data_IF_703113473534
#
_entry.id   IF_703113473534
#
_cell.length_a   1.000
_cell.length_b   1.000
_cell.length_c   1.000
_cell.angle_alpha   90.00
_cell.angle_beta   90.00
_cell.angle_gamma   90.00
#
_symmetry.space_group_name_H-M   'P 1'
#
loop_
_entity.id
_entity.type
_entity.pdbx_description
1 polymer ?
#
# COMPACT_ATOMS: atom_id res chain seq x y z
N UNK A 1 -86.06 28.53 11.43
CA UNK A 1 -85.13 28.70 10.27
C UNK A 1 -83.71 29.04 10.90
N UNK A 2 -82.61 28.10 11.02
CA UNK A 2 -81.47 28.96 11.05
C UNK A 2 -80.92 29.18 9.71
N UNK A 3 -80.75 30.40 9.41
CA UNK A 3 -79.97 30.79 7.89
C UNK A 3 -78.93 29.68 7.48
N UNK A 4 -78.98 29.04 6.45
CA UNK A 4 -78.13 28.35 6.08
C UNK A 4 -77.33 29.55 5.90
N UNK A 5 -75.68 28.48 6.76
CA UNK A 5 -74.34 28.96 6.93
C UNK A 5 -73.57 29.22 5.68
N UNK A 6 -73.53 28.38 4.88
CA UNK A 6 -73.15 28.39 3.39
C UNK A 6 -73.81 29.14 2.53
N UNK A 7 -75.05 29.60 2.85
CA UNK A 7 -75.52 30.86 1.71
C UNK A 7 -75.47 32.42 2.52
N UNK A 8 -74.76 32.15 3.36
CA UNK A 8 -74.46 33.53 4.24
C UNK A 8 -72.95 33.97 3.36
N UNK A 9 -72.08 32.52 3.65
CA UNK A 9 -70.73 32.49 3.80
C UNK A 9 -70.59 32.60 1.96
N UNK A 10 -71.35 31.83 1.54
CA UNK A 10 -71.52 32.82 -0.23
C UNK A 10 -71.88 34.28 -0.73
N UNK A 11 -72.92 34.68 0.05
CA UNK A 11 -73.19 36.12 -0.69
C UNK A 11 -72.05 36.66 -0.08
N UNK A 12 -71.51 36.32 1.30
CA UNK A 12 -70.05 37.60 1.82
C UNK A 12 -69.09 37.15 0.40
N UNK A 13 -68.08 36.22 0.26
CA UNK A 13 -67.59 36.37 -0.78
C UNK A 13 -67.97 36.75 -2.27
N UNK A 14 -69.49 36.70 -2.11
CA UNK A 14 -69.45 37.60 -3.34
C UNK A 14 -70.03 39.26 -3.18
N UNK A 15 -69.94 39.61 -2.16
CA UNK A 15 -70.11 40.99 -1.72
C UNK A 15 -68.49 41.58 -1.71
N UNK A 16 -67.71 40.51 -1.35
CA UNK A 16 -66.32 41.20 -1.01
C UNK A 16 -65.09 40.01 -2.40
N UNK A 17 -65.93 40.17 -3.61
CA UNK A 17 -65.66 39.58 -4.61
C UNK A 17 -63.67 39.65 -4.93
N UNK A 18 -63.35 41.06 -4.74
CA UNK A 18 -62.40 41.21 -5.24
C UNK A 18 -61.05 40.80 -4.29
N UNK A 19 -61.41 40.91 -2.55
CA UNK A 19 -60.53 40.10 -2.09
C UNK A 19 -60.41 38.76 -1.70
N UNK A 20 -61.96 38.36 -1.88
CA UNK A 20 -61.87 37.11 -2.13
C UNK A 20 -61.01 36.13 -3.59
N UNK A 21 -61.16 36.95 -4.44
CA UNK A 21 -60.41 36.88 -5.86
C UNK A 21 -58.66 36.67 -5.09
N UNK A 22 -58.25 37.83 -4.81
CA UNK A 22 -56.80 38.02 -4.52
C UNK A 22 -56.11 37.02 -3.30
N UNK A 23 -57.15 36.37 -2.51
CA UNK A 23 -56.84 35.57 -1.62
C UNK A 23 -57.32 34.02 -2.08
N UNK A 24 -57.20 33.56 -3.13
CA UNK A 24 -57.54 32.89 -3.80
C UNK A 24 -56.44 32.86 -4.72
N UNK A 25 -56.25 33.70 -5.35
CA UNK A 25 -54.69 33.50 -6.23
C UNK A 25 -53.31 33.86 -5.17
N UNK A 26 -53.13 34.12 -4.31
CA UNK A 26 -52.42 33.76 -3.30
C UNK A 26 -52.24 32.75 -2.69
N UNK A 27 -53.13 31.99 -2.18
CA UNK A 27 -53.24 30.45 -1.74
C UNK A 27 -52.92 29.82 -3.18
N UNK A 28 -53.26 29.90 -4.60
CA UNK A 28 -52.96 29.17 -5.33
C UNK A 28 -51.71 29.26 -5.75
N UNK A 29 -50.67 30.59 -5.50
CA UNK A 29 -49.18 30.55 -5.90
C UNK A 29 -48.58 30.72 -4.79
N UNK A 30 -49.29 29.88 -3.66
CA UNK A 30 -48.24 29.48 -2.04
C UNK A 30 -48.66 28.15 -2.70
N UNK A 31 -49.49 27.91 -2.39
CA UNK A 31 -49.85 25.92 -3.08
C UNK A 31 -48.40 25.53 -4.58
N UNK A 32 -48.49 26.38 -5.53
CA UNK A 32 -47.81 26.28 -6.59
C UNK A 32 -46.16 26.38 -6.33
N UNK A 33 -46.05 27.13 -5.48
CA UNK A 33 -44.48 27.37 -4.67
C UNK A 33 -43.87 26.36 -3.85
N UNK A 34 -44.89 25.81 -3.00
CA UNK A 34 -44.35 24.85 -2.28
C UNK A 34 -44.55 23.40 -2.65
N UNK A 35 -45.35 23.34 -3.56
CA UNK A 35 -45.44 21.85 -4.83
C UNK A 35 -44.14 21.93 -5.52
N UNK A 36 -44.11 22.69 -5.70
CA UNK A 36 -42.71 23.04 -7.00
C UNK A 36 -41.66 22.67 -6.28
N UNK A 37 -41.28 23.41 -4.86
CA UNK A 37 -40.17 23.11 -3.85
C UNK A 37 -40.00 21.75 -3.44
N UNK A 38 -41.22 21.03 -3.57
CA UNK A 38 -41.64 19.64 -2.93
C UNK A 38 -40.70 18.57 -3.83
N UNK A 39 -41.37 18.73 -5.20
CA UNK A 39 -41.24 18.34 -6.59
C UNK A 39 -39.43 18.31 -6.89
N UNK A 40 -39.60 19.12 -6.61
CA UNK A 40 -38.09 19.39 -6.97
C UNK A 40 -36.88 18.67 -6.40
N UNK A 41 -37.37 18.88 -4.70
CA UNK A 41 -36.71 18.52 -3.56
C UNK A 41 -36.46 16.74 -3.81
N UNK A 42 -37.54 16.00 -3.98
CA UNK A 42 -37.79 14.76 -4.43
C UNK A 42 -37.32 14.53 -5.64
N UNK A 43 -36.97 14.96 -6.69
CA UNK A 43 -36.62 14.78 -7.87
C UNK A 43 -34.92 15.03 -7.73
N UNK A 44 -34.04 15.42 -6.89
CA UNK A 44 -32.83 15.68 -6.77
C UNK A 44 -33.00 14.46 -6.00
N UNK A 45 -33.61 14.73 -4.91
CA UNK A 45 -33.30 13.26 -3.74
C UNK A 45 -32.89 11.75 -4.69
N UNK A 46 -34.16 11.34 -5.14
CA UNK A 46 -34.27 10.56 -6.30
C UNK A 46 -32.99 10.25 -7.37
N UNK A 47 -32.80 11.51 -8.10
CA UNK A 47 -31.84 11.33 -8.90
C UNK A 47 -30.52 10.90 -7.60
N UNK A 48 -30.09 11.69 -6.82
CA UNK A 48 -28.50 11.68 -6.05
C UNK A 48 -28.93 9.86 -5.61
N UNK A 49 -29.99 9.27 -5.15
CA UNK A 49 -29.58 7.94 -4.45
C UNK A 49 -29.83 7.00 -5.77
N UNK A 50 -30.15 7.62 -6.41
CA UNK A 50 -30.15 6.32 -7.85
C UNK A 50 -28.53 6.52 -8.39
N UNK A 51 -28.28 7.70 -8.43
CA UNK A 51 -26.74 7.92 -9.30
C UNK A 51 -25.92 7.01 -7.88
N UNK A 52 -26.08 7.23 -6.98
CA UNK A 52 -25.07 6.85 -5.81
C UNK A 52 -25.46 5.18 -5.61
N UNK A 53 -26.29 4.99 -5.91
CA UNK A 53 -26.65 3.47 -5.88
C UNK A 53 -25.87 2.85 -7.26
N UNK A 54 -26.23 3.02 -8.45
CA UNK A 54 -25.37 3.08 -9.60
C UNK A 54 -23.82 2.90 -9.67
N UNK A 55 -23.56 3.59 -8.81
CA UNK A 55 -21.93 3.77 -8.69
C UNK A 55 -20.97 3.07 -7.52
N UNK A 56 -21.86 2.76 -6.32
CA UNK A 56 -21.66 1.88 -5.60
C UNK A 56 -21.99 0.02 -5.93
N UNK A 57 -22.92 -0.22 -7.21
CA UNK A 57 -23.45 -1.33 -6.80
C UNK A 57 -24.01 -2.02 -6.04
N UNK A 58 -24.28 -3.83 -5.59
CA UNK A 58 -24.25 -4.12 -4.37
C UNK A 58 -23.05 -3.87 -2.70
N UNK A 59 -22.49 -3.05 -3.22
CA UNK A 59 -21.26 -2.60 -1.68
C UNK A 59 -21.97 -1.50 -0.82
N UNK A 60 -22.10 -2.30 0.37
CA UNK A 60 -22.38 -1.56 1.47
C UNK A 60 -20.93 -0.96 2.23
N UNK A 61 -20.33 -1.73 2.66
CA UNK A 61 -19.00 -1.35 3.07
C UNK A 61 -17.55 -1.79 2.43
N UNK A 62 -16.80 -0.61 2.52
CA UNK A 62 -15.47 -0.72 1.66
C UNK A 62 -14.65 -0.91 2.92
N UNK A 63 -13.57 -1.76 3.09
CA UNK A 63 -12.01 -1.61 3.90
C UNK A 63 -11.22 -1.26 2.71
N UNK A 64 -10.61 -0.34 3.23
CA UNK A 64 -9.09 0.14 2.39
C UNK A 64 -8.12 0.63 3.74
N UNK A 65 -7.08 0.19 2.44
CA UNK A 65 -5.84 -0.69 3.53
C UNK A 65 -4.48 0.87 3.48
N UNK A 66 -5.59 1.81 2.75
CA UNK A 66 -4.72 3.31 2.36
C UNK A 66 -4.04 3.08 1.57
N UNK A 67 -2.21 3.04 1.98
CA UNK A 67 -1.05 2.88 0.76
C UNK A 67 -0.40 1.76 0.86
N UNK A 68 -0.86 0.89 2.01
CA UNK A 68 -0.34 -0.88 1.64
C UNK A 68 -1.19 -1.51 0.70
N UNK A 69 -0.90 -2.98 0.41
CA UNK A 69 -1.75 -3.80 0.07
C UNK A 69 -1.92 -4.76 0.97
N UNK A 70 -2.51 -5.84 0.33
CA UNK A 70 -2.78 -7.04 1.06
C UNK A 70 -3.47 -8.22 0.36
N UNK A 71 -3.25 -9.30 1.07
CA UNK A 71 -3.59 -10.85 0.13
C UNK A 71 -4.83 -10.71 -0.15
N UNK A 72 -5.15 -10.48 -1.48
CA UNK A 72 -6.97 -10.88 -2.06
C UNK A 72 -7.72 -12.28 -1.08
N UNK A 73 -6.94 -13.09 -0.60
CA UNK A 73 -7.73 -14.32 -0.02
C UNK A 73 -8.40 -13.73 1.60
N UNK A 74 -8.06 -12.28 1.64
CA UNK A 74 -8.86 -11.70 3.10
C UNK A 74 -10.10 -11.62 2.64
N UNK A 75 -10.86 -11.60 1.51
CA UNK A 75 -12.32 -11.14 1.13
C UNK A 75 -12.81 -12.23 1.78
N UNK A 76 -11.97 -13.77 1.16
CA UNK A 76 -12.82 -15.12 1.56
C UNK A 76 -13.01 -15.28 3.50
N UNK A 77 -11.82 -14.78 3.73
CA UNK A 77 -11.71 -15.62 5.08
C UNK A 77 -12.81 -14.45 5.79
N UNK A 78 -13.25 -13.34 5.27
CA UNK A 78 -14.05 -12.24 5.78
C UNK A 78 -15.83 -12.93 5.89
N UNK A 79 -15.67 -13.45 4.00
CA UNK A 79 -17.01 -13.78 3.65
C UNK A 79 -17.21 -14.84 4.59
N UNK A 80 -16.44 -15.94 4.81
CA UNK A 80 -16.51 -17.53 5.52
C UNK A 80 -16.95 -17.31 7.19
N UNK A 81 -16.84 -16.23 7.82
CA UNK A 81 -17.14 -15.30 9.00
C UNK A 81 -18.28 -14.87 9.31
N UNK A 82 -18.76 -14.10 8.12
CA UNK A 82 -19.46 -13.21 8.54
C UNK A 82 -20.92 -13.54 7.37
N UNK A 83 -20.47 -14.88 6.70
CA UNK A 83 -21.54 -15.23 5.54
C UNK A 83 -21.73 -13.89 4.42
N UNK A 84 -21.16 -12.64 4.57
CA UNK A 84 -21.53 -11.93 3.56
C UNK A 84 -20.73 -11.86 2.57
N UNK A 85 -21.01 -11.56 0.95
CA UNK A 85 -20.27 -11.62 0.11
C UNK A 85 -19.34 -10.55 0.11
N UNK A 86 -18.29 -11.05 -0.37
CA UNK A 86 -17.25 -10.42 0.00
C UNK A 86 -15.99 -10.30 -1.16
N UNK A 87 -15.77 -9.69 -2.12
CA UNK A 87 -14.55 -9.67 -3.13
C UNK A 87 -13.63 -8.66 -2.69
N UNK A 88 -12.27 -8.73 -3.28
CA UNK A 88 -10.59 -8.20 -2.77
C UNK A 88 -10.79 -7.42 -4.68
N UNK A 89 -10.04 -6.02 -4.64
CA UNK A 89 -10.04 -5.39 -5.76
C UNK A 89 -8.78 -4.52 -5.67
N UNK A 90 -7.88 -4.18 -6.60
CA UNK A 90 -7.20 -2.89 -6.16
C UNK A 90 -7.45 -1.78 -7.55
N UNK A 91 -8.19 -0.51 -6.82
CA UNK A 91 -8.47 0.73 -7.12
C UNK A 91 -6.36 1.16 -7.33
N UNK A 92 -6.36 1.43 -8.53
CA UNK A 92 -5.76 2.64 -8.84
C UNK A 92 -6.11 3.67 -10.07
N UNK A 93 -4.85 4.74 -9.95
CA UNK A 93 -4.86 5.36 -10.73
C UNK A 93 -4.60 5.81 -11.93
N UNK A 94 -4.60 6.10 -13.67
CA UNK A 94 -4.05 5.74 -14.72
C UNK A 94 -4.52 6.79 -15.96
N UNK A 95 -4.38 6.53 -16.86
CA UNK A 95 -4.39 7.25 -18.18
C UNK A 95 -3.91 5.98 -19.36
N UNK A 96 -5.67 5.96 -20.24
CA UNK A 96 -5.13 5.43 -21.09
C UNK A 96 -5.46 6.18 -22.52
N UNK A 97 -4.92 5.70 -23.74
CA UNK A 97 -5.05 6.25 -25.10
C UNK A 97 -5.74 4.87 -26.05
N UNK A 98 -6.28 5.31 -26.97
CA UNK A 98 -6.44 4.62 -28.59
C UNK A 98 -5.14 4.00 -29.08
N UNK A 99 -5.58 3.14 -29.24
CA UNK A 99 -3.78 2.33 -30.32
C UNK A 99 -3.56 2.93 -31.54
N UNK A 100 -4.61 3.17 -32.46
CA UNK A 100 -4.83 3.66 -33.61
C UNK A 100 -5.15 5.05 -33.58
N UNK A 101 -5.62 5.73 -33.03
CA UNK A 101 -5.70 7.14 -33.22
C UNK A 101 -4.50 7.95 -32.49
N UNK A 102 -4.54 7.33 -31.08
CA UNK A 102 -3.47 8.12 -30.09
C UNK A 102 -4.23 9.31 -29.36
N UNK A 103 -5.52 9.46 -29.22
CA UNK A 103 -6.64 9.77 -28.38
C UNK A 103 -6.72 9.45 -27.25
N UNK A 104 -6.08 10.43 -26.19
CA UNK A 104 -5.75 9.92 -25.42
C UNK A 104 -7.42 10.65 -23.68
N UNK A 105 -7.10 10.02 -23.30
CA UNK A 105 -8.27 10.12 -21.32
C UNK A 105 -6.77 9.66 -20.51
N UNK A 106 -7.00 11.09 -19.74
CA UNK A 106 -6.42 10.99 -17.96
C UNK A 106 -7.33 11.59 -17.53
N UNK A 107 -6.57 10.50 -16.06
CA UNK A 107 -7.19 10.10 -14.50
C UNK A 107 -8.68 8.87 -14.93
N UNK A 108 -8.44 7.81 -15.83
CA UNK A 108 -8.71 6.84 -15.90
C UNK A 108 -9.04 6.36 -14.00
N UNK A 109 -9.99 5.55 -13.77
CA UNK A 109 -10.18 4.87 -12.78
C UNK A 109 -9.36 3.62 -12.86
N UNK A 110 -8.69 2.91 -12.18
CA UNK A 110 -8.43 1.45 -12.95
C UNK A 110 -9.02 0.51 -12.53
N UNK A 111 -9.51 -0.16 -12.19
CA UNK A 111 -10.07 -1.68 -10.87
C UNK A 111 -8.99 -2.81 -11.44
N UNK A 112 -8.22 -3.52 -10.93
CA UNK A 112 -7.96 -4.91 -10.69
C UNK A 112 -9.22 -5.91 -10.35
N UNK A 113 -9.90 -6.90 -11.09
CA UNK A 113 -10.69 -7.13 -10.41
C UNK A 113 -10.10 -8.97 -10.44
N UNK A 114 -11.19 -10.03 -10.23
CA UNK A 114 -11.31 -11.69 -10.23
C UNK A 114 -12.50 -11.22 -10.81
N UNK A 115 -12.68 -12.90 -11.71
CA UNK A 115 -13.87 -13.47 -11.40
C UNK A 115 -15.51 -13.46 -10.67
N UNK A 116 -15.05 -12.75 -9.31
CA UNK A 116 -16.15 -12.77 -8.42
C UNK A 116 -16.71 -11.08 -8.65
N UNK A 117 -15.81 -10.19 -9.10
CA UNK A 117 -16.20 -9.07 -9.19
C UNK A 117 -17.51 -8.69 -9.63
N UNK A 118 -18.20 -9.41 -11.13
CA UNK A 118 -19.36 -8.95 -11.47
C UNK A 118 -20.53 -9.76 -10.63
N UNK A 119 -20.18 -11.25 -10.38
CA UNK A 119 -21.39 -11.71 -9.94
C UNK A 119 -21.71 -11.37 -8.54
N UNK A 120 -20.12 -10.52 -7.89
CA UNK A 120 -20.93 -10.02 -6.44
C UNK A 120 -21.77 -8.54 -7.28
N UNK A 121 -21.83 -7.82 -7.72
CA UNK A 121 -22.67 -6.69 -8.58
C UNK A 121 -24.00 -7.57 -9.18
N UNK A 122 -23.65 -8.94 -9.15
CA UNK A 122 -24.78 -9.32 -9.78
C UNK A 122 -25.35 -9.80 -11.51
N UNK A 123 -24.28 -9.42 -11.82
CA UNK A 123 -23.98 -9.47 -13.50
C UNK A 123 -23.13 -10.77 -13.87
N UNK A 124 -23.55 -11.93 -13.47
CA UNK A 124 -22.30 -13.06 -13.17
C UNK A 124 -22.08 -13.63 -14.64
N UNK A 125 -22.54 -12.99 -15.91
CA UNK A 125 -22.29 -13.36 -17.13
C UNK A 125 -21.23 -13.16 -17.62
N UNK A 126 -20.37 -11.64 -17.18
CA UNK A 126 -19.52 -10.63 -17.17
C UNK A 126 -18.43 -11.31 -16.73
N UNK A 127 -17.16 -11.37 -17.31
CA UNK A 127 -15.92 -11.75 -17.60
C UNK A 127 -14.04 -10.97 -18.26
N UNK A 128 -13.61 -10.59 -17.65
CA UNK A 128 -12.55 -9.99 -17.86
C UNK A 128 -11.19 -10.78 -18.02
N UNK A 129 -10.87 -11.55 -19.20
CA UNK A 129 -9.68 -12.29 -19.17
C UNK A 129 -8.28 -11.56 -19.19
N UNK A 130 -7.36 -12.13 -18.74
CA UNK A 130 -5.56 -11.69 -18.14
C UNK A 130 -5.68 -11.23 -19.83
N UNK A 131 -5.31 -10.05 -20.18
CA UNK A 131 -4.78 -9.44 -21.44
C UNK A 131 -5.74 -8.68 -21.69
N UNK A 132 -6.61 -8.44 -21.48
CA UNK A 132 -8.32 -8.23 -22.13
C UNK A 132 -8.02 -6.90 -21.23
N UNK A 133 -9.51 -5.79 -21.34
CA UNK A 133 -9.89 -4.82 -20.70
C UNK A 133 -11.21 -4.94 -20.67
N UNK A 134 -11.64 -4.32 -20.12
CA UNK A 134 -13.57 -3.68 -19.90
C UNK A 134 -13.11 -2.68 -19.64
N UNK A 135 -14.28 -1.39 -20.31
CA UNK A 135 -14.64 -0.34 -20.22
C UNK A 135 -16.08 0.13 -20.47
N UNK A 136 -16.20 1.97 -19.34
CA UNK A 136 -17.14 1.67 -18.89
C UNK A 136 -17.29 2.60 -20.37
N UNK A 137 -19.03 3.21 -20.29
CA UNK A 137 -19.87 4.12 -21.90
C UNK A 137 -18.79 5.34 -21.52
N UNK A 138 -18.42 6.26 -20.61
CA UNK A 138 -18.12 7.12 -20.27
C UNK A 138 -16.56 7.08 -21.08
N UNK A 139 -15.71 6.11 -20.84
CA UNK A 139 -14.51 5.83 -21.28
C UNK A 139 -14.34 5.80 -22.97
N UNK A 140 -15.19 4.67 -23.36
CA UNK A 140 -15.36 4.33 -24.75
C UNK A 140 -15.85 5.16 -25.53
N UNK A 141 -16.94 6.24 -25.23
CA UNK A 141 -17.04 7.65 -25.94
C UNK A 141 -15.88 8.65 -25.83
N UNK A 142 -15.05 8.61 -24.64
CA UNK A 142 -14.16 9.97 -25.06
C UNK A 142 -13.15 9.23 -25.59
N UNK A 143 -12.88 7.55 -25.81
CA UNK A 143 -11.64 7.46 -26.70
C UNK A 143 -12.26 6.93 -28.13
N UNK A 144 -13.43 7.43 -28.43
CA UNK A 144 -13.99 6.99 -30.24
C UNK A 144 -13.49 5.32 -29.87
N UNK A 145 -13.42 4.09 -28.97
CA UNK A 145 -13.73 2.55 -29.04
C UNK A 145 -14.73 2.17 -28.88
N UNK A 146 -14.75 0.80 -29.76
CA UNK A 146 -15.81 -0.22 -29.74
C UNK A 146 -15.01 -1.19 -29.69
N UNK A 147 -16.39 -2.53 -28.97
CA UNK A 147 -15.52 -3.79 -28.68
C UNK A 147 -14.26 -4.41 -30.03
N UNK A 148 -13.59 -4.83 -28.92
CA UNK A 148 -12.44 -5.53 -30.14
C UNK A 148 -11.17 -4.53 -30.29
N UNK A 149 -11.33 -3.63 -30.27
CA UNK A 149 -10.33 -2.36 -30.56
C UNK A 149 -9.36 -2.58 -29.27
N UNK A 150 -8.06 -1.78 -29.64
CA UNK A 150 -7.03 -1.97 -28.54
C UNK A 150 -6.61 -0.54 -27.51
N UNK A 151 -6.09 -0.27 -26.80
CA UNK A 151 -5.48 0.81 -25.84
C UNK A 151 -4.42 0.50 -24.92
N UNK A 152 -3.80 1.14 -25.10
CA UNK A 152 -2.44 1.59 -24.48
C UNK A 152 -3.09 2.04 -23.11
N UNK A 153 -2.40 1.31 -21.87
CA UNK A 153 -3.13 1.52 -20.71
C UNK A 153 -1.57 2.04 -19.88
N UNK A 154 -1.58 3.40 -19.32
CA UNK A 154 -0.37 3.05 -18.44
C UNK A 154 -1.06 3.57 -16.90
N UNK A 155 -0.36 3.20 -15.87
CA UNK A 155 -0.60 2.64 -14.67
C UNK A 155 0.50 2.63 -13.43
N UNK A 156 -0.02 3.01 -12.52
CA UNK A 156 1.15 2.78 -11.52
C UNK A 156 1.11 1.29 -11.05
N UNK A 157 1.77 0.41 -11.24
CA UNK A 157 1.89 -1.13 -10.98
C UNK A 157 2.08 -1.29 -9.64
N UNK A 158 1.82 -2.69 -8.90
CA UNK A 158 1.47 -2.80 -7.96
C UNK A 158 2.78 -3.11 -7.08
N UNK A 159 3.21 -1.84 -6.32
CA UNK A 159 4.52 -2.43 -5.71
C UNK A 159 4.44 -2.05 -4.17
N UNK A 160 4.74 -2.94 -3.02
CA UNK A 160 4.02 -2.68 -1.82
C UNK A 160 5.44 -1.60 -1.27
N UNK A 161 7.05 -1.48 -1.84
CA UNK A 161 7.56 -0.38 -1.34
C UNK A 161 7.49 1.04 -1.66
N UNK A 162 7.22 1.63 -0.90
CA UNK A 162 6.90 3.23 -1.51
C UNK A 162 8.26 3.82 -2.18
N UNK A 163 7.38 4.55 -3.01
CA UNK A 163 8.09 5.18 -4.17
C UNK A 163 9.18 6.28 -3.60
N UNK A 164 8.91 6.77 -1.93
CA UNK A 164 9.55 7.34 -1.31
C UNK A 164 10.59 7.02 -0.76
N UNK A 165 10.52 5.63 -0.28
CA UNK A 165 11.54 4.87 0.88
C UNK A 165 12.86 5.13 0.84
N UNK A 166 14.05 4.38 1.43
CA UNK A 166 15.44 4.45 1.06
C UNK A 166 15.51 3.95 0.05
N UNK A 167 16.14 3.96 -0.88
CA UNK A 167 16.52 2.76 -2.00
C UNK A 167 15.55 2.03 -2.74
N UNK A 168 14.23 2.56 -2.78
CA UNK A 168 13.33 2.28 -3.93
C UNK A 168 13.73 2.70 -4.89
N UNK A 169 13.78 2.10 -5.96
CA UNK A 169 14.69 1.94 -7.27
C UNK A 169 13.55 2.92 -8.05
N UNK A 170 14.71 4.02 -8.73
CA UNK A 170 14.32 5.27 -9.08
C UNK A 170 13.65 5.15 -10.69
N UNK A 171 12.67 4.26 -10.43
CA UNK A 171 11.70 3.99 -12.32
C UNK A 171 10.82 5.13 -11.92
N UNK A 172 10.66 5.50 -12.88
CA UNK A 172 9.09 6.62 -13.18
C UNK A 172 8.13 5.00 -13.57
N UNK A 173 7.65 4.73 -12.45
CA UNK A 173 6.72 3.17 -12.59
C UNK A 173 5.13 3.14 -12.91
N UNK A 174 5.44 4.20 -14.02
CA UNK A 174 4.09 3.79 -14.71
C UNK A 174 4.43 2.53 -15.97
N UNK A 175 4.04 1.51 -15.60
CA UNK A 175 3.45 0.07 -16.35
C UNK A 175 2.85 0.40 -17.78
N UNK A 176 3.41 -0.17 -18.57
CA UNK A 176 2.38 0.63 -20.20
C UNK A 176 2.25 -1.47 -20.89
N UNK A 177 0.66 -1.39 -21.15
CA UNK A 177 0.44 -2.37 -21.39
C UNK A 177 -0.46 -2.16 -22.69
N UNK A 178 -0.63 -2.85 -23.69
CA UNK A 178 -1.91 -3.03 -25.04
C UNK A 178 -2.73 -3.82 -24.32
N UNK A 179 -3.70 -3.64 -23.79
CA UNK A 179 -4.78 -4.23 -24.04
C UNK A 179 -6.36 -3.80 -24.73
N UNK A 180 -7.08 -5.10 -25.21
CA UNK A 180 -7.84 -5.41 -26.01
C UNK A 180 -8.97 -5.40 -25.23
N UNK A 181 -10.10 -4.22 -26.07
CA UNK A 181 -11.38 -4.25 -25.14
C UNK A 181 -11.74 -4.90 -25.59
N UNK A 182 -12.26 -6.19 -24.45
CA UNK A 182 -13.53 -7.38 -24.34
C UNK A 182 -14.88 -6.89 -24.74
N UNK A 183 -14.77 -5.70 -23.14
CA UNK A 183 -16.25 -5.24 -23.52
C UNK A 183 -16.33 -3.72 -23.23
N UNK A 184 -17.81 -3.54 -23.64
CA UNK A 184 -17.93 -2.21 -23.21
C UNK A 184 -19.33 -2.38 -21.44
N UNK A 185 -18.92 -1.63 -20.54
CA UNK A 185 -19.75 -2.59 -19.40
C UNK A 185 -20.68 -1.03 -18.96
N UNK A 186 -21.89 -1.35 -19.15
CA UNK A 186 -23.17 -0.92 -19.09
C UNK A 186 -23.16 -0.36 -17.59
N UNK A 187 -24.09 0.92 -16.65
CA UNK A 187 -24.26 1.31 -15.69
C UNK A 187 -24.55 -0.37 -14.79
N UNK A 188 -25.88 -0.81 -15.52
CA UNK A 188 -26.55 -1.45 -14.40
C UNK A 188 -25.87 -3.06 -14.53
N UNK A 189 -24.49 -3.05 -15.30
CA UNK A 189 -23.64 -4.31 -14.67
C UNK A 189 -22.37 -3.61 -13.81
N UNK A 190 -22.55 -2.30 -13.00
CA UNK A 190 -21.39 -1.68 -12.41
C UNK A 190 -20.64 -1.30 -13.27
N UNK A 191 -20.49 -0.95 -14.39
CA UNK A 191 -19.83 -0.19 -15.14
C UNK A 191 -19.01 1.68 -14.86
N UNK A 192 -20.37 1.58 -13.95
CA UNK A 192 -19.72 2.98 -13.33
C UNK A 192 -19.56 3.15 -12.00
N UNK A 193 -18.78 1.68 -11.47
CA UNK A 193 -18.44 1.57 -10.09
C UNK A 193 -18.05 2.72 -9.70
N UNK A 194 -17.61 3.31 -9.03
CA UNK A 194 -16.63 4.12 -8.05
C UNK A 194 -17.26 4.77 -6.67
N UNK A 195 -16.56 3.83 -5.70
CA UNK A 195 -17.03 4.02 -4.65
C UNK A 195 -16.91 5.70 -3.37
N UNK A 196 -16.21 6.74 -4.82
CA UNK A 196 -15.48 8.09 -4.23
C UNK A 196 -17.10 8.67 -4.42
N UNK A 197 -17.13 10.09 -3.49
CA UNK A 197 -18.24 11.10 -3.23
C UNK A 197 -18.73 12.09 -4.56
N UNK A 198 -17.84 11.53 -5.65
CA UNK A 198 -18.17 12.81 -6.80
C UNK A 198 -19.48 12.59 -7.58
N UNK A 199 -20.22 13.35 -7.58
CA UNK A 199 -21.45 13.31 -8.63
C UNK A 199 -21.50 12.96 -10.17
N UNK A 200 -19.70 12.87 -10.76
CA UNK A 200 -19.27 12.54 -11.93
C UNK A 200 -19.21 11.70 -12.21
N UNK A 201 -19.96 11.10 -13.08
CA UNK A 201 -18.99 9.32 -13.64
C UNK A 201 -17.93 9.46 -14.41
N UNK A 202 -16.65 8.81 -13.55
CA UNK A 202 -15.79 8.78 -13.71
C UNK A 202 -15.74 8.03 -15.27
N UNK A 203 -14.48 7.75 -15.67
CA UNK A 203 -13.92 7.00 -16.89
C UNK A 203 -13.51 5.51 -15.89
N UNK A 204 -14.07 4.83 -16.49
CA UNK A 204 -13.74 3.36 -15.85
C UNK A 204 -12.87 2.43 -16.90
N UNK A 205 -11.76 1.95 -16.08
CA UNK A 205 -11.16 0.71 -16.61
C UNK A 205 -11.08 -0.75 -15.70
N UNK A 206 -11.65 -1.63 -16.34
CA UNK A 206 -11.47 -3.02 -15.31
C UNK A 206 -10.48 -3.46 -16.57
N UNK A 207 -9.78 -4.46 -15.17
CA UNK A 207 -8.49 -5.33 -16.23
C UNK A 207 -8.46 -6.83 -15.02
N UNK A 208 -7.64 -7.61 -15.82
CA UNK A 208 -7.31 -8.59 -14.67
C UNK A 208 -6.69 -8.35 -13.68
N UNK A 209 -6.62 -8.46 -12.47
CA UNK A 209 -5.99 -8.37 -10.96
C UNK A 209 -4.66 -8.88 -11.40
N UNK A 210 -4.42 -10.00 -12.09
CA UNK A 210 -2.75 -10.30 -12.28
C UNK A 210 -2.14 -9.69 -13.69
N UNK A 211 -3.23 -8.85 -14.15
CA UNK A 211 -2.57 -7.91 -15.14
C UNK A 211 -1.95 -6.57 -14.81
N UNK A 212 -2.37 -5.71 -13.51
CA UNK A 212 -1.69 -5.05 -12.47
C UNK A 212 -0.61 -5.53 -11.88
N UNK A 213 0.17 -6.83 -11.68
CA UNK A 213 1.28 -7.49 -11.05
C UNK A 213 2.29 -7.45 -11.63
N UNK A 214 3.61 -6.83 -11.06
CA UNK A 214 4.80 -6.74 -11.79
C UNK A 214 5.46 -8.24 -12.07
N UNK A 215 5.71 -8.43 -13.15
CA UNK A 215 5.94 -9.86 -13.53
C UNK A 215 5.54 -10.49 -13.09
N UNK A 216 5.68 -12.19 -13.47
CA UNK A 216 5.44 -13.68 -13.40
C UNK A 216 5.39 -14.11 -12.23
N UNK A 217 6.61 -13.63 -11.17
CA UNK A 217 7.04 -14.25 -9.84
C UNK A 217 6.25 -13.58 -8.75
N UNK A 218 5.85 -12.34 -8.40
CA UNK A 218 5.10 -11.49 -7.91
C UNK A 218 3.91 -11.80 -7.41
N UNK A 219 3.34 -12.15 -6.03
CA UNK A 219 2.29 -12.12 -5.69
C UNK A 219 0.94 -11.20 -6.05
N UNK A 220 0.22 -12.02 -6.08
CA UNK A 220 -1.45 -11.05 -6.35
C UNK A 220 -1.74 -10.04 -5.32
N UNK A 221 -1.80 -8.76 -5.21
CA UNK A 221 -1.75 -7.99 -3.85
C UNK A 221 -3.22 -6.87 -4.77
N UNK A 222 -4.03 -6.99 -3.27
CA UNK A 222 -5.36 -6.00 -3.13
C UNK A 222 -5.10 -4.40 -2.48
N UNK A 223 -6.14 -3.86 -2.47
CA UNK A 223 -6.35 -2.58 -1.64
C UNK A 223 -7.39 -2.08 -0.81
N UNK A 224 -8.82 -2.66 -1.62
CA UNK A 224 -9.77 -2.59 -1.23
C UNK A 224 -10.49 -4.26 -1.00
N UNK A 225 -11.24 -4.26 0.08
CA UNK A 225 -12.11 -5.18 0.28
C UNK A 225 -13.82 -4.55 0.05
N UNK A 226 -14.29 -4.86 -1.41
CA UNK A 226 -15.84 -4.19 -0.78
C UNK A 226 -16.99 -5.83 -0.32
N UNK A 227 -17.97 -5.83 0.13
CA UNK A 227 -19.02 -6.15 1.11
C UNK A 227 -20.15 -5.72 0.57
N UNK A 228 -20.93 -6.92 0.52
CA UNK A 228 -22.05 -6.85 0.63
C UNK A 228 -23.57 -7.20 1.89
N UNK A 229 -23.66 -6.17 2.95
CA UNK A 229 -23.33 -6.72 4.01
C UNK A 229 -24.96 -7.00 4.35
N UNK A 230 -24.95 -8.00 4.41
CA UNK A 230 -26.40 -8.96 4.11
C UNK A 230 -26.67 -9.17 6.02
N UNK A 231 -26.09 -9.85 6.77
CA UNK A 231 -25.65 -9.65 8.30
C UNK A 231 -24.80 -8.92 8.49
N UNK A 232 -25.45 -8.24 9.65
CA UNK A 232 -24.81 -7.21 10.84
C UNK A 232 -23.38 -7.92 10.81
N UNK A 233 -22.36 -7.30 11.49
CA UNK A 233 -21.56 -7.78 11.77
C UNK A 233 -20.44 -6.84 12.26
N UNK A 234 -19.63 -6.82 12.94
CA UNK A 234 -18.41 -5.78 13.35
C UNK A 234 -17.01 -6.26 12.58
N UNK A 235 -16.52 -5.62 11.58
CA UNK A 235 -15.54 -6.11 10.66
C UNK A 235 -14.11 -5.96 11.21
N UNK A 236 -14.04 -5.19 12.57
CA UNK A 236 -13.24 -4.85 13.15
C UNK A 236 -12.81 -6.01 13.71
N UNK A 237 -13.57 -6.57 14.63
CA UNK A 237 -13.42 -8.34 15.40
C UNK A 237 -12.99 -8.91 14.44
N UNK A 238 -13.94 -8.62 12.90
CA UNK A 238 -14.02 -10.28 12.26
C UNK A 238 -12.36 -10.02 11.61
N UNK A 239 -11.74 -8.63 10.95
CA UNK A 239 -10.69 -8.33 10.58
C UNK A 239 -9.48 -9.02 11.89
N UNK A 240 -9.71 -8.55 12.97
CA UNK A 240 -8.69 -8.45 14.12
C UNK A 240 -8.00 -10.39 14.18
N UNK A 241 -9.52 -10.96 14.12
CA UNK A 241 -9.53 -12.68 14.38
C UNK A 241 -8.84 -13.34 13.20
N UNK A 242 -9.20 -12.97 11.85
CA UNK A 242 -8.84 -13.76 10.86
C UNK A 242 -7.59 -12.94 10.36
N UNK A 243 -6.79 -11.69 10.42
CA UNK A 243 -5.59 -11.30 10.21
C UNK A 243 -4.29 -12.04 10.42
N UNK A 244 -3.49 -12.46 9.21
CA UNK A 244 -2.36 -13.14 9.71
C UNK A 244 -1.16 -12.32 8.87
N UNK A 245 0.25 -12.36 9.33
CA UNK A 245 1.60 -11.73 9.31
C UNK A 245 1.45 -11.77 7.74
N UNK A 246 1.37 -12.91 6.54
CA UNK A 246 1.10 -12.73 5.40
C UNK A 246 0.32 -11.93 4.65
N UNK A 247 -1.00 -11.94 5.11
CA UNK A 247 -1.93 -11.28 4.23
C UNK A 247 -1.75 -9.55 4.29
N UNK A 248 -0.50 -9.02 5.13
CA UNK A 248 -0.08 -7.99 5.29
C UNK A 248 0.97 -7.76 4.75
N UNK A 249 1.79 -8.39 3.82
CA UNK A 249 2.53 -8.65 3.50
C UNK A 249 4.34 -8.73 4.29
N UNK A 250 3.58 -9.26 5.51
CA UNK A 250 5.02 -9.66 6.20
C UNK A 250 5.24 -11.55 6.12
N UNK A 251 6.27 -11.31 6.40
CA UNK A 251 6.71 -13.06 5.46
C UNK A 251 8.23 -13.57 6.91
N UNK A 252 7.65 -15.05 7.31
CA UNK A 252 8.40 -15.40 8.20
C UNK A 252 9.93 -16.33 7.35
N UNK A 253 11.17 -15.86 7.61
CA UNK A 253 11.77 -16.74 7.37
C UNK A 253 13.15 -17.27 8.17
N UNK A 254 13.74 -18.54 7.84
CA UNK A 254 14.87 -18.86 8.75
C UNK A 254 16.13 -18.63 8.55
N UNK A 255 17.05 -17.75 9.06
CA UNK A 255 18.46 -16.98 9.20
C UNK A 255 18.78 -18.56 8.40
N UNK A 256 19.53 -19.33 7.60
CA UNK A 256 20.66 -20.38 7.81
C UNK A 256 21.71 -20.58 8.53
N UNK A 257 22.09 -19.14 9.03
CA UNK A 257 23.73 -19.20 9.85
C UNK A 257 23.28 -19.17 11.44
N UNK A 258 21.85 -18.38 11.97
CA UNK A 258 22.03 -18.63 13.17
C UNK A 258 21.03 -20.11 13.63
N UNK A 259 20.45 -20.26 12.42
CA UNK A 259 18.73 -20.70 12.85
C UNK A 259 17.57 -20.04 13.48
N UNK A 260 17.55 -18.84 13.91
CA UNK A 260 16.93 -18.30 14.42
C UNK A 260 15.60 -17.57 13.25
N UNK A 261 14.52 -17.41 13.59
CA UNK A 261 13.33 -16.78 12.66
C UNK A 261 13.55 -15.44 12.94
N UNK A 262 13.26 -14.97 11.29
CA UNK A 262 13.18 -13.67 10.84
C UNK A 262 11.93 -13.24 10.43
N UNK A 263 11.18 -12.36 10.77
CA UNK A 263 9.72 -11.65 10.20
C UNK A 263 10.19 -10.44 9.68
N UNK A 264 9.94 -10.42 8.12
CA UNK A 264 10.22 -9.09 7.38
C UNK A 264 9.09 -8.57 6.58
N UNK A 265 9.25 -7.65 5.90
CA UNK A 265 8.34 -6.74 5.32
C UNK A 265 8.59 -6.92 3.89
N UNK A 266 7.62 -6.97 2.82
CA UNK A 266 7.72 -7.02 1.44
C UNK A 266 8.03 -4.78 1.44
N UNK A 267 7.86 -3.80 2.18
CA UNK A 267 8.19 -2.93 2.43
C UNK A 267 9.73 -2.50 2.93
N UNK A 268 10.43 -3.28 3.14
CA UNK A 268 11.92 -3.65 3.86
C UNK A 268 12.17 -2.86 5.40
N UNK A 269 11.05 -1.95 5.65
CA UNK A 269 10.93 -1.28 6.61
C UNK A 269 9.43 -1.68 7.43
N UNK A 270 9.30 -2.24 9.14
CA UNK A 270 8.87 -2.10 9.68
C UNK A 270 8.26 -1.32 10.51
N UNK A 271 6.74 -0.99 10.65
CA UNK A 271 6.84 0.74 10.82
C UNK A 271 6.44 0.31 12.71
N UNK A 272 6.76 1.04 13.56
CA UNK A 272 6.83 1.93 15.40
C UNK A 272 5.99 0.76 15.66
N UNK A 273 4.41 0.61 15.22
CA UNK A 273 3.19 0.41 16.30
C UNK A 273 3.20 -1.00 15.93
N UNK A 274 3.45 -1.32 14.81
CA UNK A 274 3.39 -2.81 14.31
C UNK A 274 4.95 -3.47 15.05
N UNK A 275 5.67 -3.07 15.12
CA UNK A 275 6.50 -3.31 15.85
C UNK A 275 6.71 -4.01 17.51
N UNK A 276 6.03 -3.00 18.23
CA UNK A 276 5.48 -2.66 19.74
C UNK A 276 4.52 -3.77 19.24
N UNK A 277 3.63 -3.87 18.54
CA UNK A 277 2.65 -4.76 18.80
C UNK A 277 3.45 -6.11 18.52
N UNK A 278 4.16 -6.64 17.79
CA UNK A 278 4.41 -7.74 17.63
C UNK A 278 5.56 -8.29 18.51
N UNK A 279 6.28 -7.17 19.25
CA UNK A 279 6.86 -8.00 20.53
C UNK A 279 5.69 -7.64 21.92
N UNK A 280 4.92 -7.09 21.91
CA UNK A 280 4.30 -7.84 23.13
C UNK A 280 3.61 -9.24 23.02
N UNK A 281 3.30 -9.23 21.70
CA UNK A 281 2.82 -10.42 21.90
C UNK A 281 4.09 -11.51 21.85
N UNK A 282 4.94 -11.20 21.17
CA UNK A 282 6.20 -12.23 20.92
C UNK A 282 7.29 -12.01 21.92
N UNK A 283 7.34 -11.41 23.50
CA UNK A 283 8.30 -10.82 23.58
C UNK A 283 9.79 -11.30 23.76
N UNK A 284 10.11 -12.59 23.17
CA UNK A 284 11.21 -13.83 22.73
C UNK A 284 11.76 -12.57 21.79
N UNK A 285 10.67 -11.86 20.58
CA UNK A 285 10.77 -11.00 18.99
C UNK A 285 12.11 -10.33 19.73
N UNK A 286 13.07 -9.63 19.12
CA UNK A 286 13.96 -8.22 18.91
C UNK A 286 14.03 -7.91 17.67
N UNK A 287 13.76 -6.60 17.41
CA UNK A 287 14.21 -5.41 16.67
C UNK A 287 15.61 -5.55 16.13
N UNK A 288 15.48 -5.65 14.90
CA UNK A 288 16.99 -5.25 13.90
C UNK A 288 16.94 -4.29 12.74
N UNK A 289 17.62 -3.63 12.78
CA UNK A 289 17.48 -1.92 11.48
C UNK A 289 19.03 -2.21 10.79
N UNK A 290 18.48 -2.89 9.65
CA UNK A 290 20.16 -2.45 8.74
C UNK A 290 19.77 -1.69 7.54
N UNK A 291 21.09 -0.75 7.70
CA UNK A 291 21.22 0.28 6.53
C UNK A 291 22.18 0.27 5.87
N UNK A 292 22.09 1.02 4.40
CA UNK A 292 23.03 1.28 3.19
C UNK A 292 23.65 2.51 4.03
N UNK A 293 25.24 2.43 4.23
CA UNK A 293 26.02 3.64 4.54
C UNK A 293 26.89 3.89 3.52
N UNK A 294 27.10 5.27 3.15
CA UNK A 294 27.79 5.29 2.00
C UNK A 294 29.20 5.28 2.06
N UNK A 295 29.93 5.61 3.82
CA UNK A 295 31.19 5.67 3.82
C UNK A 295 31.83 4.98 4.94
N UNK A 296 32.73 4.51 5.33
CA UNK A 296 33.41 4.19 6.43
C UNK A 296 34.80 5.02 6.44
N UNK A 297 35.36 5.73 7.43
CA UNK A 297 36.55 6.40 7.05
C UNK A 297 37.48 6.69 8.69
N UNK A 298 38.39 6.23 8.25
CA UNK A 298 39.43 6.48 9.42
C UNK A 298 40.85 6.87 8.96
N UNK A 299 41.28 8.19 9.29
CA UNK A 299 42.70 8.29 9.36
C UNK A 299 43.25 8.96 8.17
N UNK A 300 42.29 9.11 7.06
CA UNK A 300 42.54 8.79 5.61
C UNK A 300 42.17 8.40 4.96
N UNK A 301 42.18 7.07 5.06
CA UNK A 301 41.76 5.60 4.39
C UNK A 301 40.09 5.44 4.47
N UNK A 302 39.52 4.87 3.52
CA UNK A 302 37.88 5.13 3.11
C UNK A 302 37.65 3.80 2.84
N UNK A 303 36.57 2.95 2.79
CA UNK A 303 35.63 1.98 2.52
C UNK A 303 34.14 2.50 2.09
N UNK A 304 33.77 2.55 0.93
CA UNK A 304 32.55 3.21 0.01
C UNK A 304 31.46 1.78 0.73
N UNK A 305 30.30 2.06 0.44
CA UNK A 305 29.24 1.53 0.26
C UNK A 305 29.33 0.42 1.10
N UNK A 306 28.69 0.14 2.08
CA UNK A 306 28.26 -1.07 2.75
C UNK A 306 26.99 -0.94 3.74
N UNK A 307 26.59 -2.26 4.18
CA UNK A 307 25.56 -2.33 5.28
C UNK A 307 26.20 -2.41 6.32
N UNK A 308 25.59 -1.48 7.16
CA UNK A 308 25.96 -1.77 8.67
C UNK A 308 24.38 -1.99 9.35
N UNK A 309 23.96 -2.87 10.05
CA UNK A 309 23.21 -3.52 11.33
C UNK A 309 23.28 -2.85 12.55
N UNK A 310 22.27 -2.70 13.02
CA UNK A 310 21.96 -1.99 14.50
C UNK A 310 21.18 -3.19 14.82
N UNK A 311 22.18 -3.51 16.41
CA UNK A 311 21.47 -4.59 16.50
C UNK A 311 20.96 -4.69 18.07
N UNK A 312 20.25 -5.93 19.18
CA UNK A 312 20.18 -5.31 20.33
C UNK A 312 21.20 -6.06 20.84
N UNK A 313 21.58 -5.71 22.52
CA UNK A 313 22.68 -6.13 23.43
C UNK A 313 23.00 -7.40 23.36
N UNK A 314 21.42 -8.43 23.79
CA UNK A 314 21.45 -9.73 23.62
C UNK A 314 21.89 -10.40 22.60
N UNK A 315 21.69 -9.55 21.32
CA UNK A 315 22.41 -10.47 20.17
C UNK A 315 23.70 -9.87 20.36
N UNK A 316 24.35 -8.82 20.39
CA UNK A 316 25.53 -8.45 20.06
C UNK A 316 26.30 -7.49 21.41
N UNK A 317 26.52 -8.80 22.76
CA UNK A 317 27.35 -7.71 24.12
C UNK A 317 28.36 -6.96 23.68
N UNK A 318 27.98 -5.89 24.76
CA UNK A 318 29.09 -4.90 24.64
C UNK A 318 29.00 -3.40 23.41
N UNK A 319 28.01 -3.25 22.74
CA UNK A 319 27.72 -2.43 22.08
C UNK A 319 27.00 -1.64 22.79
N UNK A 320 27.73 -0.20 23.35
CA UNK A 320 27.58 0.82 23.75
C UNK A 320 27.01 2.31 22.97
N UNK A 321 26.15 2.66 23.21
CA UNK A 321 25.54 4.01 22.96
C UNK A 321 27.38 5.04 22.15
N UNK A 322 27.30 4.87 20.97
CA UNK A 322 28.66 5.71 20.48
C UNK A 322 29.57 4.93 19.86
N UNK A 323 29.45 3.05 20.19
CA UNK A 323 30.70 2.25 20.16
C UNK A 323 30.07 1.74 18.74
N UNK A 324 31.16 1.23 17.68
CA UNK A 324 30.68 0.06 16.65
C UNK A 324 32.00 -0.81 16.64
N UNK A 325 31.09 -1.97 16.02
CA UNK A 325 31.93 -3.28 15.70
C UNK A 325 32.32 -3.32 14.40
N UNK A 326 33.19 -3.62 13.98
CA UNK A 326 33.45 -4.00 12.27
C UNK A 326 33.81 -5.09 12.69
N UNK A 327 33.94 -5.94 11.15
CA UNK A 327 34.18 -7.10 10.51
C UNK A 327 35.60 -7.26 10.27
N UNK A 328 36.34 -8.44 10.38
CA UNK A 328 38.25 -8.42 9.91
C UNK A 328 38.72 -7.28 8.20
N UNK A 329 37.51 -7.88 7.45
CA UNK A 329 37.93 -7.30 6.53
C UNK A 329 37.51 -5.89 6.35
N UNK A 330 36.73 -5.56 6.77
CA UNK A 330 36.59 -3.50 6.90
C UNK A 330 37.82 -2.89 7.69
N UNK A 331 37.92 -3.88 9.08
CA UNK A 331 39.25 -3.35 10.15
C UNK A 331 40.90 -3.45 9.12
N UNK A 332 40.80 -4.65 8.59
CA UNK A 332 42.24 -4.46 7.34
C UNK A 332 42.00 -3.52 6.24
N UNK A 333 40.80 -3.10 5.87
CA UNK A 333 41.08 -2.32 4.72
C UNK A 333 41.45 -0.75 5.06
N UNK A 334 40.61 -1.01 6.28
CA UNK A 334 41.10 0.43 7.45
C UNK A 334 42.44 0.87 8.00
N UNK A 335 42.94 -0.31 8.33
CA UNK A 335 43.61 -0.72 9.17
C UNK A 335 43.47 -0.07 10.79
N UNK A 336 42.40 -0.48 10.75
CA UNK A 336 41.73 0.05 12.02
C UNK A 336 41.82 -0.66 13.00
N UNK A 337 41.97 -0.56 14.33
CA UNK A 337 41.88 -0.91 15.86
C UNK A 337 41.33 -0.65 16.76
N UNK A 338 41.01 -1.51 18.10
CA UNK A 338 39.67 -1.48 19.25
C UNK A 338 40.91 0.00 19.35
N UNK A 339 39.33 0.90 19.58
CA UNK A 339 39.96 2.19 20.38
C UNK A 339 40.53 3.44 19.21
N UNK A 340 40.42 3.10 17.88
CA UNK A 340 40.00 3.85 16.95
C UNK A 340 38.59 4.98 17.00
N UNK A 341 38.58 5.77 16.30
CA UNK A 341 37.36 7.16 15.87
C UNK A 341 37.21 6.16 14.19
N UNK A 342 35.77 5.83 14.14
CA UNK A 342 35.51 5.75 12.48
C UNK A 342 34.54 7.32 12.02
N UNK A 343 34.39 7.31 11.15
CA UNK A 343 33.44 8.43 10.64
C UNK A 343 32.96 7.42 9.51
N UNK A 344 31.47 7.46 9.88
CA UNK A 344 30.77 7.17 9.23
C UNK A 344 29.58 8.08 8.21
N UNK A 345 29.86 7.54 7.35
CA UNK A 345 28.68 8.74 6.35
C UNK A 345 27.35 8.01 6.05
N UNK A 346 26.23 8.84 5.55
CA UNK A 346 24.64 7.92 4.66
C UNK A 346 24.11 8.96 4.34
N UNK A 347 23.18 8.70 3.47
CA UNK A 347 22.33 9.46 3.35
C UNK A 347 20.72 9.28 4.09
N UNK A 348 20.52 10.98 4.72
CA UNK A 348 19.09 10.46 5.34
C UNK A 348 18.29 9.94 4.60
N UNK A 349 17.45 8.97 5.27
CA UNK A 349 16.66 8.83 5.06
C UNK A 349 15.34 9.73 5.18
N UNK A 350 15.00 10.44 6.06
CA UNK A 350 14.13 11.31 5.84
C UNK A 350 14.36 12.56 4.78
N UNK A 351 15.63 12.92 4.33
CA UNK A 351 15.60 13.79 2.82
C UNK A 351 15.13 13.18 1.85
N UNK A 352 14.34 11.87 1.83
CA UNK A 352 13.60 11.60 0.12
C UNK A 352 14.57 11.61 -0.62
N UNK A 353 13.96 12.55 -1.74
CA UNK A 353 14.68 12.56 -3.05
C UNK A 353 16.01 13.49 -3.13
N UNK A 354 16.08 14.39 -1.63
CA UNK A 354 17.29 15.60 -1.78
C UNK A 354 18.52 14.84 -1.39
N UNK A 355 18.76 13.75 -0.91
CA UNK A 355 19.98 13.18 -0.89
C UNK A 355 21.19 13.77 0.63
N UNK A 356 20.25 14.26 1.03
CA UNK A 356 21.70 15.18 2.40
C UNK A 356 21.98 13.72 2.93
N UNK A 357 23.32 14.13 2.73
CA UNK A 357 24.27 13.23 3.66
C UNK A 357 24.68 13.79 5.03
N UNK A 358 25.02 12.92 5.97
CA UNK A 358 24.85 12.81 7.03
C UNK A 358 26.02 11.98 7.84
N UNK A 359 27.03 12.61 8.76
CA UNK A 359 27.97 11.51 9.27
C UNK A 359 27.87 11.47 10.58
N UNK A 360 28.14 10.64 11.63
CA UNK A 360 28.95 10.61 12.80
C UNK A 360 30.04 9.60 12.94
N UNK A 361 30.30 10.28 14.23
CA UNK A 361 31.97 9.61 14.53
C UNK A 361 31.46 8.06 15.86
N UNK A 362 32.16 7.16 15.67
CA UNK A 362 31.91 6.13 16.28
C UNK A 362 33.36 5.84 16.92
N UNK A 363 33.28 5.01 18.42
CA UNK A 363 34.74 3.89 18.65
C UNK A 363 34.80 2.86 18.17
N UNK A 364 35.59 2.31 17.91
CA UNK A 364 35.58 0.91 17.16
C UNK A 364 35.66 0.25 18.73
N UNK A 365 35.04 -0.21 19.11
CA UNK A 365 34.67 -1.11 20.48
C UNK A 365 35.60 -2.43 20.32
N UNK A 366 35.15 -3.28 19.21
CA UNK A 366 35.95 -4.39 19.19
C UNK A 366 35.73 -4.78 17.59
N UNK A 367 36.72 -5.99 17.33
CA UNK A 367 36.57 -6.50 15.70
C UNK A 367 35.91 -7.92 15.57
N UNK A 368 35.01 -8.06 14.77
CA UNK A 368 34.49 -9.34 15.17
C UNK A 368 34.89 -9.90 13.77
N UNK A 369 35.15 -11.50 14.10
CA UNK A 369 36.15 -12.95 13.81
C UNK A 369 34.87 -12.81 12.62
N UNK A 370 35.77 -13.00 11.29
CA UNK A 370 35.02 -13.66 9.96
C UNK A 370 34.47 -14.71 10.01
N UNK A 371 33.91 -15.59 10.83
CA UNK A 371 32.71 -16.77 10.66
C UNK A 371 32.00 -16.46 12.11
N UNK A 372 32.43 -15.32 13.05
CA UNK A 372 31.02 -15.51 13.58
C UNK A 372 29.39 -15.39 13.50
N UNK A 373 28.38 -15.49 14.75
CA UNK A 373 27.43 -15.36 14.20
C UNK A 373 26.73 -14.26 13.40
N UNK A 374 27.37 -13.05 13.75
CA UNK A 374 27.32 -11.97 13.26
C UNK A 374 27.87 -11.84 10.94
N UNK A 375 28.27 -12.91 10.67
CA UNK A 375 28.26 -12.96 9.33
C UNK A 375 27.41 -13.09 8.79
N UNK A 376 26.11 -12.99 8.88
CA UNK A 376 24.74 -13.90 8.51
C UNK A 376 24.10 -12.51 7.33
N UNK A 377 24.32 -13.28 6.18
CA UNK A 377 23.59 -12.34 5.15
C UNK A 377 22.06 -11.90 4.73
N UNK A 378 21.34 -12.61 5.90
CA UNK A 378 20.01 -12.09 5.81
C UNK A 378 19.95 -11.45 7.03
N UNK A 379 20.90 -10.51 7.91
CA UNK A 379 20.79 -9.14 8.13
C UNK A 379 20.43 -8.40 7.01
N UNK A 380 20.64 -8.90 6.46
CA UNK A 380 20.27 -7.74 4.65
C UNK A 380 18.95 -7.62 4.41
N UNK A 381 18.05 -6.99 4.59
CA UNK A 381 16.25 -6.84 3.92
C UNK A 381 16.67 -7.21 1.83
N UNK A 382 15.87 -8.07 1.64
CA UNK A 382 15.45 -8.02 0.58
C UNK A 382 15.27 -6.71 -0.61
N UNK A 383 16.60 -5.64 -0.72
CA UNK A 383 16.29 -4.80 -1.23
C UNK A 383 15.96 -4.74 -2.29
N UNK A 384 15.01 -4.07 -2.85
CA UNK A 384 14.55 -4.63 -4.56
C UNK A 384 16.14 -3.55 -5.32
N UNK A 385 16.63 -4.58 -6.56
CA UNK A 385 17.50 -3.95 -7.13
C UNK A 385 18.94 -4.33 -6.51
N UNK A 386 19.09 -4.39 -5.19
CA UNK A 386 20.19 -4.62 -4.97
C UNK A 386 19.90 -6.54 -4.42
N UNK A 387 19.49 -6.74 -3.77
CA UNK A 387 19.02 -8.48 -3.46
C UNK A 387 19.09 -9.18 -4.79
N UNK A 388 19.78 -9.98 -4.86
CA UNK A 388 20.01 -11.25 -6.10
C UNK A 388 21.23 -10.50 -7.24
N UNK A 389 21.53 -9.47 -7.05
CA UNK A 389 22.36 -8.59 -7.81
C UNK A 389 23.59 -9.73 -8.07
N UNK A 390 24.62 -10.31 -9.39
CA UNK A 390 25.59 -10.64 -9.38
C UNK A 390 27.22 -9.90 -8.53
N UNK A 391 26.59 -8.44 -9.25
CA UNK A 391 27.59 -7.81 -8.52
C UNK A 391 27.55 -6.33 -7.93
N UNK A 392 27.97 -5.23 -7.30
CA UNK A 392 27.56 -4.10 -7.10
C UNK A 392 27.60 -3.22 -7.77
N UNK A 393 28.02 -3.35 -8.77
CA UNK A 393 28.15 -2.49 -10.22
C UNK A 393 26.91 -2.58 -10.95
N UNK A 394 25.83 -3.79 -10.16
CA UNK A 394 24.78 -3.93 -10.96
C UNK A 394 23.45 -3.43 -9.96
N UNK A 395 23.95 -3.19 -8.74
CA UNK A 395 22.64 -2.40 -7.91
C UNK A 395 21.86 -1.38 -9.05
N UNK A 396 20.76 -1.35 -8.69
CA UNK A 396 19.75 -0.33 -8.95
C UNK A 396 19.02 0.36 -7.68
N UNK A 397 20.14 0.09 -7.07
CA UNK A 397 19.30 1.43 -5.65
C UNK A 397 19.27 2.71 -6.18
N UNK A 398 17.93 3.13 -5.60
CA UNK A 398 17.34 4.68 -6.27
C UNK A 398 18.03 5.68 -5.99
N UNK A 399 19.35 5.33 -5.30
CA UNK A 399 20.22 6.82 -5.05
C UNK A 399 21.50 7.00 -5.63
N UNK A 400 22.18 7.13 -5.95
CA UNK A 400 23.04 7.95 -6.50
C UNK A 400 24.07 6.88 -6.13
N UNK A 401 24.12 5.47 -6.65
CA UNK A 401 25.62 4.78 -6.23
C UNK A 401 26.64 5.08 -6.75
N UNK A 402 28.01 6.11 -6.47
CA UNK A 402 29.21 6.71 -7.17
C UNK A 402 29.95 5.05 -7.37
N UNK A 403 29.47 4.41 -8.28
CA UNK A 403 30.34 3.07 -8.70
C UNK A 403 30.91 3.25 -9.07
N UNK A 404 32.24 4.46 -9.16
CA UNK A 404 33.60 4.50 -10.30
C UNK A 404 34.10 4.27 -8.16
N UNK A 405 33.71 4.54 -7.38
CA UNK A 405 34.29 4.24 -5.93
C UNK A 405 34.51 2.93 -4.99
N UNK A 406 33.53 2.04 -6.20
CA UNK A 406 33.45 0.60 -6.06
C UNK A 406 34.58 0.00 -6.58
N UNK A 407 35.62 -0.74 -5.61
CA UNK A 407 37.10 -1.02 -5.86
C UNK A 407 36.65 -2.32 -6.02
N UNK A 408 37.73 -3.28 -6.42
CA UNK A 408 38.08 -4.88 -7.19
C UNK A 408 37.44 -5.70 -5.50
N UNK A 409 38.04 -5.12 -4.50
CA UNK A 409 38.31 -6.11 -3.39
C UNK A 409 36.87 -5.73 -2.55
N UNK A 410 35.91 -4.37 -2.98
CA UNK A 410 34.32 -4.76 -2.47
C UNK A 410 33.89 -5.61 -3.15
N UNK A 411 33.95 -6.04 -4.48
CA UNK A 411 33.13 -6.48 -5.19
C UNK A 411 33.74 -7.76 -4.78
N UNK A 412 35.00 -8.50 -4.73
CA UNK A 412 35.09 -9.70 -4.26
C UNK A 412 34.42 -9.94 -2.92
N UNK A 413 34.46 -9.20 -2.27
CA UNK A 413 33.56 -9.00 -1.01
C UNK A 413 31.90 -9.68 -1.10
N UNK A 414 31.14 -8.78 -1.57
CA UNK A 414 29.94 -8.94 -2.24
C UNK A 414 29.89 -10.59 -3.20
N UNK A 415 31.24 -10.59 -3.92
CA UNK A 415 30.68 -11.76 -4.50
C UNK A 415 30.90 -13.38 -3.46
N UNK A 416 31.45 -12.99 -2.10
CA UNK A 416 32.31 -13.90 -1.23
C UNK A 416 30.88 -14.38 -0.08
N UNK A 417 30.91 -12.80 0.79
CA UNK A 417 29.97 -13.09 1.46
C UNK A 417 28.52 -12.21 1.09
N UNK A 418 28.24 -11.75 0.26
CA UNK A 418 26.88 -11.01 -0.15
C UNK A 418 26.51 -10.09 0.52
N UNK A 419 25.07 -9.88 1.47
CA UNK A 419 24.83 -9.00 1.71
C UNK A 419 25.20 -8.64 3.45
N UNK A 420 26.20 -9.91 3.93
CA UNK A 420 26.82 -9.61 4.88
C UNK A 420 27.24 -8.20 5.68
N UNK A 421 26.88 -7.92 6.85
CA UNK A 421 27.08 -6.32 7.20
C UNK A 421 28.38 -6.06 7.33
N UNK A 422 29.20 -5.37 7.65
CA UNK A 422 30.27 -5.30 7.38
C UNK A 422 30.98 -4.92 8.67
N UNK A 423 29.38 -3.76 9.42
CA UNK A 423 29.75 -3.22 10.77
C UNK A 423 28.61 -2.76 11.90
N UNK A 424 28.46 -3.43 13.09
CA UNK A 424 27.44 -3.43 13.83
C UNK A 424 27.53 -2.48 14.70
N UNK A 425 26.10 -1.60 15.44
CA UNK A 425 25.69 -0.51 16.15
C UNK A 425 24.64 -1.25 17.34
N UNK A 426 24.61 -0.38 18.14
CA UNK A 426 23.54 -0.37 18.81
C UNK A 426 21.95 -0.46 18.33
N UNK A 427 21.24 -1.40 18.46
CA UNK A 427 19.68 -0.54 17.59
C UNK A 427 19.28 0.57 18.42
N UNK A 428 19.42 0.94 19.66
CA UNK A 428 18.94 2.11 19.89
C UNK A 428 19.63 3.46 19.22
N UNK A 429 21.03 3.39 18.99
CA UNK A 429 21.96 4.34 18.09
C UNK A 429 21.54 4.23 17.02
N UNK A 430 21.06 2.67 15.74
CA UNK A 430 20.31 2.91 14.39
C UNK A 430 19.20 2.97 14.43
N UNK A 431 18.24 2.84 15.41
CA UNK A 431 16.87 3.75 15.01
C UNK A 431 16.81 4.93 15.01
N UNK A 432 17.86 5.97 16.45
CA UNK A 432 18.08 7.17 16.36
C UNK A 432 18.34 7.41 14.94
N UNK A 433 19.43 7.15 14.13
CA UNK A 433 20.08 7.73 12.72
C UNK A 433 19.05 7.25 11.74
N UNK A 434 18.37 5.98 11.56
CA UNK A 434 18.06 5.49 10.24
C UNK A 434 16.38 5.31 10.57
N UNK A 435 16.11 5.22 11.74
CA UNK A 435 14.77 4.98 11.85
C UNK A 435 14.01 6.46 11.30
N UNK A 436 12.70 6.04 10.31
CA UNK A 436 12.05 6.69 9.42
C UNK A 436 10.27 7.25 9.40
N UNK A 437 9.67 7.41 8.79
CA UNK A 437 8.80 7.48 8.28
C UNK A 437 7.92 5.97 7.63
N UNK A 438 8.93 5.18 7.27
CA UNK A 438 8.52 4.13 6.68
C UNK A 438 8.76 2.63 7.66
N UNK A 439 9.54 3.05 8.57
CA UNK A 439 9.55 1.83 10.23
C UNK A 439 10.53 2.15 10.79
N UNK A 440 11.20 1.62 11.94
CA UNK A 440 12.36 1.97 12.78
C UNK A 440 13.14 0.29 12.82
N UNK A 441 12.55 -0.66 12.64
CA UNK A 441 13.25 -2.05 12.03
C UNK A 441 13.50 -2.39 10.53
N UNK A 442 13.81 -3.33 10.59
CA UNK A 442 13.92 -3.91 9.09
C UNK A 442 13.56 -5.75 9.24
N UNK A 443 13.77 -5.89 10.39
CA UNK A 443 13.27 -7.31 10.96
C UNK A 443 12.94 -7.68 12.35
N UNK A 444 12.87 -8.40 12.71
CA UNK A 444 12.39 -9.00 13.84
C UNK A 444 12.71 -10.28 13.80
N UNK A 445 13.54 -10.73 14.61
CA UNK A 445 14.21 -11.65 15.08
C UNK A 445 13.88 -12.17 16.57
N UNK A 446 13.45 -13.93 16.06
CA UNK A 446 13.24 -14.82 17.13
C UNK A 446 14.15 -16.05 17.64
N UNK A 447 13.81 -16.39 18.70
CA UNK A 447 15.07 -17.62 18.75
C UNK A 447 14.97 -18.99 17.75
N UNK A 448 16.15 -19.40 17.39
CA UNK A 448 15.81 -20.53 17.02
C UNK A 448 14.96 -21.57 17.74
N UNK A 449 14.74 -21.49 19.14
CA UNK A 449 13.66 -22.41 19.85
C UNK A 449 11.94 -22.44 19.13
N UNK A 450 11.53 -21.33 18.56
CA UNK A 450 10.36 -20.99 18.21
C UNK A 450 9.91 -21.64 16.94
N UNK A 451 8.89 -22.25 16.98
CA UNK A 451 9.01 -22.43 15.66
C UNK A 451 8.26 -21.68 14.81
N UNK A 452 8.61 -21.37 12.96
CA UNK A 452 7.22 -20.33 12.33
C UNK A 452 5.83 -20.68 12.88
N UNK A 453 5.37 -21.43 12.88
CA UNK A 453 4.05 -21.64 12.74
C UNK A 453 3.12 -21.30 14.53
N UNK A 454 4.36 -21.64 15.36
CA UNK A 454 3.88 -20.38 16.47
C UNK A 454 4.34 -19.59 16.71
N UNK A 455 4.90 -18.75 15.51
CA UNK A 455 4.97 -17.30 15.78
C UNK A 455 4.04 -16.86 14.90
N UNK A 456 3.54 -17.61 13.85
CA UNK A 456 2.04 -17.21 12.97
C UNK A 456 1.19 -17.23 14.01
N UNK A 457 0.80 -18.15 14.63
CA UNK A 457 -0.44 -18.54 15.45
C UNK A 457 0.00 -17.62 17.18
N UNK A 458 0.84 -17.70 17.19
CA UNK A 458 0.46 -16.19 18.20
C UNK A 458 0.51 -14.54 17.67
N UNK A 459 0.32 -14.20 16.08
CA UNK A 459 0.58 -13.04 15.65
C UNK A 459 -1.39 -12.70 15.16
N UNK A 460 -1.64 -14.45 14.76
CA UNK A 460 -2.68 -14.29 14.05
C UNK A 460 -4.17 -13.68 15.45
N UNK A 461 -4.60 -13.06 14.69
CA UNK A 461 -5.84 -12.38 15.51
C UNK A 461 -5.24 -11.60 16.73
N UNK A 462 -4.23 -10.95 16.44
CA UNK A 462 -3.79 -9.78 17.45
C UNK A 462 -3.21 -8.86 16.88
N UNK A 463 -2.74 -8.84 15.65
CA UNK A 463 -2.52 -7.40 14.86
C UNK A 463 -4.11 -6.58 14.83
N UNK A 464 -3.69 -5.41 15.27
CA UNK A 464 -4.34 -4.72 15.40
C UNK A 464 -4.73 -3.83 13.94
N UNK A 465 -6.18 -4.02 13.18
CA UNK A 465 -6.31 -4.00 12.07
C UNK A 465 -5.94 -2.16 11.24
N UNK A 466 -6.13 -1.31 12.67
CA UNK A 466 -5.85 0.40 12.20
C UNK A 466 -4.52 0.68 12.74
N UNK A 467 -3.80 0.10 12.75
CA UNK A 467 -2.35 0.00 12.91
C UNK A 467 -1.39 -0.39 11.41
N UNK A 468 -1.75 -1.28 10.97
CA UNK A 468 -1.52 -2.04 9.72
C UNK A 468 -2.12 -1.53 8.53
#
# INVERSE_FOLDING_TARGET
MKPDICKLILKSLIYHRKDAVYQIIIVLILSAIIAGSLFTGHSVRSSLKRTSAGKLGNTDIIINSGLRYFDPSLAEKISAHTGNPSVSIIETEGYCSNFSSGLTALNVRIYGIDEKFFPFHGSGSLFISPGEAGINNSLARHLDIAEGDEIIVRFRETDPLPANAPFAPSKDDHGSRVMKVSRIIPPEDAGDFSPGVSQQIPMVLFLNITDLAPGSEKKIQANRILIDQVNKADYNEILSGVLTPDDIGLTLRTSPKTGEKELISDRIFLDRLLVSDIIERVPEGEAVLTYLVNSFRINGKSTPYSFVSALPQTMYPGIGAGEIIINRWLAEDLDAVPGDTVTLGWYDPLSGKSLREKSMDFYVAAIGENDDRYADPSLMPDFPGISGSTTCSGWNAGVPILLDQIRKKDEDYWNRYRGTPKAFISYETGEMLWGNNFGTATAIRFPATLSPDEIRERLRGTLDPATV
#
